data_IF_898561551058
#
_entry.id   IF_898561551058
#
_cell.length_a   1.000
_cell.length_b   1.000
_cell.length_c   1.000
_cell.angle_alpha   90.00
_cell.angle_beta   90.00
_cell.angle_gamma   90.00
#
_symmetry.space_group_name_H-M   'P 1'
#
loop_
_entity.id
_entity.type
_entity.pdbx_description
1 polymer ?
#
# COMPACT_ATOMS: atom_id res chain seq x y z
N UNK A 1 -35.92 -18.51 -35.50
CA UNK A 1 -35.46 -17.52 -34.42
C UNK A 1 -35.53 -18.36 -33.43
N UNK A 2 -34.26 -19.03 -32.77
CA UNK A 2 -33.41 -17.80 -32.30
C UNK A 2 -34.34 -16.79 -30.69
N UNK A 3 -33.40 -17.45 -29.64
CA UNK A 3 -31.85 -17.55 -28.99
C UNK A 3 -32.51 -18.10 -27.64
N UNK A 4 -31.39 -18.60 -27.20
CA UNK A 4 -31.31 -19.38 -25.27
C UNK A 4 -30.41 -18.28 -25.58
N UNK A 5 -30.27 -17.76 -24.05
CA UNK A 5 -29.14 -16.83 -23.63
C UNK A 5 -27.90 -17.38 -22.93
N UNK A 6 -26.90 -17.07 -23.34
CA UNK A 6 -25.41 -17.46 -22.50
C UNK A 6 -25.39 -16.93 -21.84
N UNK A 7 -25.01 -17.17 -20.22
CA UNK A 7 -24.65 -16.77 -19.11
C UNK A 7 -23.27 -16.34 -18.99
N UNK A 8 -22.70 -14.83 -18.60
CA UNK A 8 -21.77 -13.72 -18.42
C UNK A 8 -20.91 -14.67 -17.65
N UNK A 9 -20.05 -14.97 -18.55
CA UNK A 9 -18.44 -15.28 -18.22
C UNK A 9 -17.50 -14.26 -17.40
N UNK A 10 -17.33 -13.63 -15.98
CA UNK A 10 -16.66 -12.39 -15.80
C UNK A 10 -15.05 -13.10 -15.82
N UNK A 11 -14.47 -12.12 -16.35
CA UNK A 11 -12.76 -12.49 -16.85
C UNK A 11 -12.05 -12.75 -16.02
N UNK A 12 -11.15 -14.16 -16.36
CA UNK A 12 -10.03 -14.77 -15.86
C UNK A 12 -9.06 -13.15 -15.58
N UNK A 13 -8.15 -13.30 -14.76
CA UNK A 13 -6.80 -12.33 -14.88
C UNK A 13 -6.07 -12.82 -15.53
N UNK A 14 -5.82 -11.77 -16.72
CA UNK A 14 -5.00 -12.02 -18.02
C UNK A 14 -3.28 -12.51 -17.41
N UNK A 15 -2.83 -12.47 -16.19
CA UNK A 15 -1.86 -13.74 -15.71
C UNK A 15 -1.48 -15.42 -15.65
N UNK A 16 -2.94 -15.87 -15.54
CA UNK A 16 -3.08 -17.32 -15.86
C UNK A 16 -3.23 -17.49 -17.04
N UNK A 17 -3.34 -16.72 -17.54
CA UNK A 17 -4.13 -17.06 -19.43
C UNK A 17 -2.57 -17.34 -19.97
N UNK A 18 -1.53 -16.86 -20.29
CA UNK A 18 -0.34 -17.41 -20.82
C UNK A 18 0.15 -18.55 -20.48
N UNK A 19 0.07 -18.84 -19.23
CA UNK A 19 0.51 -20.27 -18.97
C UNK A 19 -0.29 -21.73 -19.07
N UNK A 20 -1.79 -20.75 -19.39
CA UNK A 20 -2.89 -21.82 -19.53
C UNK A 20 -2.78 -22.23 -21.05
N UNK A 21 -2.37 -21.31 -22.04
CA UNK A 21 -2.31 -21.19 -23.27
C UNK A 21 -1.06 -22.27 -23.70
N UNK A 22 -0.02 -22.41 -23.01
CA UNK A 22 1.41 -23.31 -23.50
C UNK A 22 0.55 -24.50 -22.96
N UNK A 23 0.09 -24.79 -21.46
CA UNK A 23 -0.86 -26.05 -21.93
C UNK A 23 -2.24 -26.02 -22.60
N UNK A 24 -2.66 -25.32 -22.91
CA UNK A 24 -3.54 -26.00 -23.81
C UNK A 24 -3.00 -26.34 -25.34
N UNK A 25 -1.88 -25.95 -25.67
CA UNK A 25 -0.81 -26.84 -26.53
C UNK A 25 -0.57 -28.07 -26.49
N UNK A 26 -0.32 -28.17 -25.11
CA UNK A 26 0.17 -29.43 -24.26
C UNK A 26 -0.73 -30.57 -24.63
N UNK A 27 -2.53 -29.51 -24.42
CA UNK A 27 -3.33 -31.00 -24.66
C UNK A 27 -3.56 -31.42 -26.29
N UNK A 28 -2.65 -31.08 -27.22
CA UNK A 28 -2.89 -31.42 -28.65
C UNK A 28 -2.02 -32.56 -28.87
N UNK A 29 -1.01 -33.22 -27.61
CA UNK A 29 -0.39 -34.34 -28.21
C UNK A 29 -0.53 -35.28 -27.58
N UNK A 30 -1.00 -36.68 -28.19
CA UNK A 30 -0.87 -37.54 -27.34
C UNK A 30 0.26 -38.23 -26.48
N UNK A 31 1.32 -38.11 -26.92
CA UNK A 31 2.52 -38.58 -26.20
C UNK A 31 2.91 -37.55 -24.77
N UNK A 32 2.91 -38.84 -23.70
CA UNK A 32 3.73 -38.42 -22.73
C UNK A 32 4.61 -37.61 -22.20
N UNK A 33 4.68 -36.59 -21.49
CA UNK A 33 5.75 -35.26 -21.49
C UNK A 33 7.23 -36.28 -20.94
N UNK A 34 8.11 -35.89 -21.43
CA UNK A 34 9.25 -36.62 -21.27
C UNK A 34 9.90 -35.90 -19.67
N UNK A 35 10.86 -37.41 -19.08
CA UNK A 35 11.24 -37.62 -17.60
C UNK A 35 11.82 -35.79 -16.70
N UNK A 36 12.53 -35.23 -18.17
CA UNK A 36 12.87 -34.30 -17.78
C UNK A 36 11.59 -32.78 -17.18
N UNK A 37 10.78 -33.20 -18.73
CA UNK A 37 9.87 -32.31 -18.13
C UNK A 37 8.87 -32.32 -17.20
N UNK A 38 9.06 -33.63 -16.92
CA UNK A 38 7.34 -33.90 -15.25
C UNK A 38 8.69 -33.66 -14.16
N UNK A 39 9.59 -33.73 -14.20
CA UNK A 39 10.62 -33.57 -13.21
C UNK A 39 10.41 -31.76 -12.68
N UNK A 40 10.18 -31.05 -14.26
CA UNK A 40 10.20 -29.53 -14.15
C UNK A 40 8.82 -29.20 -13.68
N UNK A 41 7.72 -30.02 -14.20
CA UNK A 41 6.54 -29.19 -13.73
C UNK A 41 5.84 -29.74 -12.26
N UNK A 42 6.38 -31.33 -11.92
CA UNK A 42 6.13 -31.64 -10.45
C UNK A 42 7.54 -30.37 -9.47
N UNK A 43 8.32 -29.99 -9.48
CA UNK A 43 8.80 -28.55 -9.01
C UNK A 43 8.12 -27.96 -9.26
N UNK A 44 7.75 -27.16 -10.07
CA UNK A 44 6.92 -25.85 -10.47
C UNK A 44 5.58 -25.77 -9.37
N UNK A 45 4.94 -27.37 -9.37
CA UNK A 45 3.57 -27.55 -8.39
C UNK A 45 3.66 -27.61 -7.57
N UNK A 46 4.75 -27.90 -6.67
CA UNK A 46 5.36 -28.11 -5.50
C UNK A 46 5.96 -26.40 -5.07
N UNK A 47 6.05 -26.30 -5.67
CA UNK A 47 6.52 -24.58 -5.33
C UNK A 47 5.50 -23.84 -5.45
N UNK A 48 4.73 -23.53 -6.65
CA UNK A 48 2.93 -22.89 -6.47
C UNK A 48 2.09 -23.76 -5.24
N UNK A 49 2.41 -24.89 -4.63
CA UNK A 49 1.50 -25.47 -3.72
C UNK A 49 1.64 -24.96 -1.97
N UNK A 50 3.41 -24.99 -2.14
CA UNK A 50 4.07 -24.04 -1.37
C UNK A 50 3.62 -22.33 -1.15
N UNK A 51 3.97 -21.83 -2.15
CA UNK A 51 3.38 -20.62 -1.79
C UNK A 51 2.19 -19.88 -2.00
N UNK A 52 0.96 -20.82 -2.51
CA UNK A 52 -0.11 -20.59 -2.52
C UNK A 52 -0.72 -20.80 -0.94
N UNK A 53 -0.47 -22.04 -0.38
CA UNK A 53 -0.60 -22.13 1.45
C UNK A 53 -0.04 -21.54 2.57
N UNK A 54 0.96 -20.52 1.94
CA UNK A 54 1.97 -19.67 2.80
C UNK A 54 1.57 -18.15 2.27
N UNK A 55 1.01 -17.95 1.52
CA UNK A 55 0.65 -16.45 0.44
C UNK A 55 0.68 -15.34 1.44
N UNK A 56 0.42 -15.29 2.50
CA UNK A 56 -0.20 -14.47 3.77
C UNK A 56 1.02 -14.20 4.50
N UNK A 57 1.99 -15.07 4.75
CA UNK A 57 3.29 -15.03 5.40
C UNK A 57 4.15 -14.72 4.23
N UNK A 58 4.12 -14.96 3.49
CA UNK A 58 4.82 -14.30 2.33
C UNK A 58 4.66 -12.81 2.27
N UNK A 59 3.09 -12.28 2.16
CA UNK A 59 3.01 -11.06 1.80
C UNK A 59 3.52 -10.21 3.56
N UNK A 60 3.34 -10.79 4.00
CA UNK A 60 3.26 -10.10 5.59
C UNK A 60 4.59 -9.31 5.73
N UNK A 61 6.02 -11.31 5.62
CA UNK A 61 7.03 -10.62 5.39
C UNK A 61 7.68 -9.70 4.42
N UNK A 62 7.41 -9.83 3.05
CA UNK A 62 7.65 -8.65 2.03
C UNK A 62 7.26 -7.30 2.00
N UNK A 63 6.21 -7.36 2.11
CA UNK A 63 4.90 -6.13 2.34
C UNK A 63 5.90 -5.51 3.80
N UNK A 64 6.11 -6.28 5.05
CA UNK A 64 6.68 -5.52 5.94
C UNK A 64 7.71 -4.97 6.01
N UNK A 65 8.78 -5.57 5.03
CA UNK A 65 10.05 -5.16 4.61
C UNK A 65 9.74 -4.00 4.29
N UNK A 66 8.58 -3.63 2.86
CA UNK A 66 8.55 -2.45 2.20
C UNK A 66 7.95 -1.40 3.41
N UNK A 67 6.85 -1.35 4.37
CA UNK A 67 6.60 -1.02 5.57
C UNK A 67 7.39 -0.26 6.23
N UNK A 68 8.74 -0.90 6.39
CA UNK A 68 9.64 -0.56 7.77
C UNK A 68 10.86 -0.09 7.28
N UNK A 69 11.55 0.05 5.85
CA UNK A 69 12.48 0.57 5.37
C UNK A 69 12.20 1.94 5.57
N UNK A 70 11.22 2.56 5.22
CA UNK A 70 11.17 4.08 5.27
C UNK A 70 11.72 5.02 7.03
N UNK A 71 11.69 3.67 7.75
CA UNK A 71 11.42 3.98 8.90
C UNK A 71 13.06 4.22 9.16
N UNK A 72 14.10 3.34 8.42
CA UNK A 72 15.58 3.10 8.64
C UNK A 72 16.13 4.06 7.54
N UNK A 73 15.53 4.83 6.81
CA UNK A 73 16.34 6.17 5.88
C UNK A 73 16.90 7.15 7.07
N UNK A 74 16.04 7.87 8.11
CA UNK A 74 16.82 8.71 9.05
C UNK A 74 17.60 7.92 9.82
N UNK A 75 17.84 6.75 10.64
CA UNK A 75 18.81 5.75 11.33
C UNK A 75 20.12 5.63 9.93
N UNK A 76 20.16 5.70 8.89
CA UNK A 76 21.11 5.74 8.20
C UNK A 76 21.39 7.12 8.02
N UNK A 77 21.10 8.59 8.42
CA UNK A 77 21.26 9.35 8.01
C UNK A 77 22.09 9.67 9.04
N UNK A 78 21.36 9.34 10.05
CA UNK A 78 22.35 9.59 11.54
C UNK A 78 23.46 8.84 11.85
N UNK A 79 23.88 7.68 11.37
CA UNK A 79 24.94 6.95 11.55
C UNK A 79 25.70 7.12 10.24
N UNK A 80 25.61 8.56 9.44
CA UNK A 80 26.67 8.80 8.72
C UNK A 80 26.65 8.10 7.15
N UNK A 81 25.60 7.15 7.22
CA UNK A 81 25.79 6.24 6.14
C UNK A 81 24.22 6.83 5.15
N UNK A 82 24.84 7.73 4.70
CA UNK A 82 24.09 8.91 3.98
C UNK A 82 23.92 7.62 2.27
N UNK A 83 24.72 7.11 1.68
CA UNK A 83 24.54 6.76 0.45
C UNK A 83 23.47 5.67 0.52
N UNK A 84 23.75 4.41 1.59
CA UNK A 84 22.10 4.14 1.03
C UNK A 84 20.79 4.41 1.69
N UNK A 85 21.08 5.70 2.71
CA UNK A 85 19.61 6.45 2.79
C UNK A 85 19.27 6.96 1.58
N UNK A 86 20.11 7.53 0.79
CA UNK A 86 19.48 8.16 -0.15
C UNK A 86 19.63 7.31 -1.50
N UNK A 87 19.52 6.10 -1.43
CA UNK A 87 18.80 5.32 -1.96
C UNK A 87 18.05 5.11 -1.67
N UNK A 88 16.90 4.65 -0.25
CA UNK A 88 15.69 5.16 0.39
C UNK A 88 14.80 5.96 -0.37
N UNK A 89 15.59 6.97 0.13
CA UNK A 89 14.58 8.39 -0.25
C UNK A 89 14.28 8.25 -1.67
N UNK A 90 15.09 8.28 -2.29
CA UNK A 90 14.65 7.81 -4.45
C UNK A 90 13.73 6.74 -4.55
N UNK A 91 14.70 5.55 -4.23
CA UNK A 91 13.37 4.29 -4.15
C UNK A 91 11.85 4.93 -3.59
N UNK A 92 11.83 5.02 -2.56
CA UNK A 92 10.41 5.69 -2.24
C UNK A 92 10.04 7.08 -2.34
N UNK A 93 10.56 7.52 -3.66
CA UNK A 93 9.89 8.98 -4.23
C UNK A 93 9.14 8.80 -5.00
N UNK A 94 9.50 7.61 -5.96
CA UNK A 94 8.29 7.10 -7.11
C UNK A 94 7.16 6.61 -6.20
N UNK A 95 6.56 6.84 -5.19
CA UNK A 95 5.11 5.84 -4.62
C UNK A 95 4.68 7.58 -3.47
N UNK A 96 5.59 8.41 -3.15
CA UNK A 96 5.91 9.24 -1.94
C UNK A 96 6.29 10.60 -2.51
N UNK A 97 5.44 11.70 -2.54
CA UNK A 97 6.55 13.27 -2.38
C UNK A 97 7.07 13.54 -1.23
N UNK A 98 7.13 12.62 -0.36
CA UNK A 98 8.06 12.96 1.17
C UNK A 98 8.39 14.37 1.34
N UNK A 99 7.16 15.28 1.02
CA UNK A 99 7.31 16.73 1.73
C UNK A 99 7.11 16.53 3.26
N UNK A 100 8.75 17.51 3.51
CA UNK A 100 9.00 17.81 4.93
C UNK A 100 7.85 17.79 6.06
N UNK A 101 7.16 18.85 5.99
CA UNK A 101 6.35 19.58 6.94
C UNK A 101 5.09 18.33 6.69
N UNK A 102 4.70 17.39 6.37
CA UNK A 102 4.19 16.57 6.70
C UNK A 102 4.80 14.56 6.69
N UNK A 103 6.27 15.07 6.70
CA UNK A 103 6.85 13.70 7.00
C UNK A 103 7.18 13.17 9.00
N UNK A 104 7.70 12.32 9.37
CA UNK A 104 8.01 12.31 10.68
C UNK A 104 9.34 12.44 10.69
N UNK A 105 10.06 13.36 11.59
CA UNK A 105 11.45 13.48 11.68
C UNK A 105 11.72 12.46 13.00
N UNK A 106 13.12 12.19 12.76
CA UNK A 106 14.00 11.30 13.96
C UNK A 106 15.10 12.30 14.13
N UNK A 107 15.86 11.93 15.58
CA UNK A 107 16.66 12.45 15.82
C UNK A 107 16.73 13.94 16.20
N UNK A 108 15.61 14.72 16.43
CA UNK A 108 15.63 16.03 16.37
C UNK A 108 14.48 16.53 17.43
N UNK A 109 14.44 17.58 17.56
CA UNK A 109 13.36 18.24 18.89
C UNK A 109 12.03 18.01 18.69
N UNK A 110 11.46 17.57 17.30
CA UNK A 110 9.87 17.51 16.93
C UNK A 110 9.63 16.28 15.64
N UNK A 111 8.92 16.10 16.08
CA UNK A 111 8.49 14.99 14.95
C UNK A 111 8.03 15.38 13.59
N UNK A 112 7.88 16.63 13.69
CA UNK A 112 7.02 17.17 12.48
C UNK A 112 7.55 18.83 12.55
N UNK A 113 7.71 19.43 11.62
CA UNK A 113 8.01 20.71 11.43
C UNK A 113 7.32 21.64 10.71
N UNK A 114 6.51 22.61 10.76
CA UNK A 114 5.99 23.74 10.02
C UNK A 114 6.92 23.75 8.91
N UNK A 115 6.36 24.37 7.48
CA UNK A 115 6.49 25.14 6.58
C UNK A 115 7.53 26.28 6.74
N UNK A 116 6.93 26.93 7.80
CA UNK A 116 8.21 28.46 8.18
C UNK A 116 9.50 27.92 8.77
N UNK A 117 9.44 26.73 9.57
CA UNK A 117 10.66 26.36 10.47
C UNK A 117 11.33 25.86 9.32
N UNK A 118 10.81 24.71 8.46
CA UNK A 118 11.87 24.20 7.19
C UNK A 118 12.43 25.51 6.48
N UNK A 119 11.68 26.37 6.17
CA UNK A 119 12.14 27.36 5.50
C UNK A 119 13.12 28.64 6.15
N UNK A 120 13.95 28.11 7.25
CA UNK A 120 14.81 28.76 7.57
C UNK A 120 16.26 27.64 7.44
N UNK A 121 16.04 26.67 7.08
CA UNK A 121 17.16 26.01 6.17
C UNK A 121 16.63 25.39 4.88
N UNK A 122 15.66 25.24 4.48
CA UNK A 122 15.27 25.56 2.72
C UNK A 122 14.99 25.97 2.50
N UNK A 123 14.69 26.31 1.02
CA UNK A 123 14.15 26.85 -0.26
C UNK A 123 12.27 25.98 0.33
N UNK A 124 11.48 27.09 0.25
CA UNK A 124 10.02 26.35 0.11
C UNK A 124 8.89 26.67 -0.84
N UNK A 125 9.70 27.49 -1.91
CA UNK A 125 9.58 28.30 -3.30
C UNK A 125 8.19 27.30 -3.74
N UNK A 126 8.89 26.01 -3.82
CA UNK A 126 8.08 25.14 -4.81
C UNK A 126 8.21 23.52 -4.15
N UNK A 127 7.09 22.64 -4.27
CA UNK A 127 7.16 21.93 -3.96
C UNK A 127 8.44 20.49 -4.55
N UNK A 128 8.98 20.54 -5.60
CA UNK A 128 10.16 19.81 -5.95
C UNK A 128 11.11 20.23 -5.78
N UNK A 129 11.32 21.48 -5.26
CA UNK A 129 12.73 21.76 -4.51
C UNK A 129 12.20 21.50 -2.86
N UNK A 130 11.11 21.58 -2.16
CA UNK A 130 10.75 21.28 -1.09
C UNK A 130 11.07 20.03 -0.55
N UNK A 131 10.46 18.94 -1.75
CA UNK A 131 10.78 17.49 -1.39
C UNK A 131 12.36 17.09 -1.32
N UNK A 132 13.68 17.49 -1.84
CA UNK A 132 14.49 17.31 -1.89
C UNK A 132 15.37 17.78 -0.15
N UNK A 133 14.85 18.28 0.65
CA UNK A 133 14.96 18.30 1.70
C UNK A 133 14.44 17.23 2.52
N UNK A 134 16.06 16.49 3.18
CA UNK A 134 15.59 15.34 4.04
C UNK A 134 15.92 15.21 5.53
N UNK A 135 16.42 16.20 5.87
CA UNK A 135 16.49 16.93 6.68
C UNK A 135 18.17 17.12 7.75
N UNK A 136 18.46 17.77 8.64
CA UNK A 136 19.73 18.50 8.98
C UNK A 136 20.35 17.82 10.58
N UNK A 137 21.20 17.93 11.26
CA UNK A 137 21.35 18.36 12.63
C UNK A 137 20.35 18.58 13.61
N UNK A 138 20.08 20.24 13.25
CA UNK A 138 19.02 20.80 14.01
C UNK A 138 17.89 19.96 14.12
N UNK A 139 17.42 19.52 12.59
CA UNK A 139 16.06 19.34 12.73
C UNK A 139 15.83 17.65 13.08
N UNK A 140 17.05 17.11 12.61
CA UNK A 140 17.02 15.32 12.72
C UNK A 140 16.72 14.92 11.28
N UNK A 141 15.89 14.43 10.79
CA UNK A 141 16.06 13.63 9.65
C UNK A 141 14.89 12.91 9.19
N UNK A 142 13.75 13.60 8.40
CA UNK A 142 13.09 12.82 8.03
C UNK A 142 12.71 11.06 7.47
N UNK A 143 11.76 10.94 7.76
CA UNK A 143 11.65 9.13 7.04
C UNK A 143 11.19 9.45 5.96
N UNK A 144 11.61 8.27 5.00
CA UNK A 144 11.54 8.54 3.52
C UNK A 144 9.78 7.95 2.79
N UNK A 145 8.70 8.59 3.77
CA UNK A 145 7.11 8.49 3.43
C UNK A 145 6.65 9.76 4.46
N UNK A 146 5.71 10.12 3.57
CA UNK A 146 4.55 10.63 4.62
C UNK A 146 3.48 10.17 5.53
N UNK A 147 2.76 11.24 6.51
CA UNK A 147 2.13 10.45 7.33
C UNK A 147 0.81 9.79 6.43
N UNK A 148 0.21 9.97 5.80
CA UNK A 148 -0.34 9.46 4.60
C UNK A 148 -0.52 8.26 4.28
N UNK A 149 1.38 7.88 3.85
CA UNK A 149 1.85 6.82 3.21
C UNK A 149 1.75 5.75 3.98
N UNK A 150 2.15 5.89 5.73
CA UNK A 150 2.31 5.35 6.87
C UNK A 150 1.05 4.69 6.98
N UNK A 151 -0.12 5.59 7.02
CA UNK A 151 -1.44 5.64 7.40
C UNK A 151 -1.94 4.20 6.02
N UNK A 152 -1.78 4.57 5.07
CA UNK A 152 -2.32 3.66 3.88
C UNK A 152 -1.42 2.18 3.98
N UNK A 153 0.19 2.45 3.97
CA UNK A 153 0.68 1.46 3.60
C UNK A 153 1.23 0.48 4.90
N UNK A 154 1.15 1.15 5.54
CA UNK A 154 0.80 1.00 7.30
C UNK A 154 0.21 -0.28 7.97
N UNK A 155 -1.10 0.51 7.65
CA UNK A 155 -2.55 0.22 7.84
C UNK A 155 -2.41 -1.44 7.12
N UNK A 156 -2.47 -1.55 5.32
CA UNK A 156 -2.61 -2.70 5.23
C UNK A 156 -1.86 -3.79 5.73
N UNK A 157 -0.74 -3.38 5.90
CA UNK A 157 0.13 -4.30 6.83
C UNK A 157 0.04 -4.78 7.94
N UNK A 158 -0.50 -3.76 9.08
CA UNK A 158 -0.97 -3.98 10.23
C UNK A 158 -2.72 -4.79 10.07
N UNK A 159 -3.37 -4.31 9.01
CA UNK A 159 -4.83 -4.88 8.96
C UNK A 159 -4.50 -6.36 8.20
N UNK A 160 -3.28 -6.58 7.38
CA UNK A 160 -2.61 -7.98 7.45
C UNK A 160 -2.51 -8.62 8.69
N UNK A 161 -1.98 -8.20 9.69
CA UNK A 161 -1.66 -9.32 10.73
C UNK A 161 -2.93 -9.43 11.49
N UNK A 162 -3.80 -8.30 11.50
CA UNK A 162 -4.91 -8.72 12.26
C UNK A 162 -6.13 -9.78 11.61
N UNK A 163 -5.95 -9.89 10.61
CA UNK A 163 -6.60 -10.73 9.40
C UNK A 163 -5.79 -12.25 9.60
N UNK A 164 -4.57 -11.83 9.75
CA UNK A 164 -3.90 -13.23 10.11
C UNK A 164 -4.38 -13.64 11.89
N UNK A 165 -4.53 -12.81 11.96
CA UNK A 165 -4.90 -12.98 13.83
C UNK A 165 -6.45 -13.78 13.54
N UNK A 166 -7.28 -13.24 13.26
CA UNK A 166 -8.67 -13.99 12.60
C UNK A 166 -8.47 -14.99 12.20
N UNK A 167 -7.80 -15.20 11.66
CA UNK A 167 -7.95 -16.22 10.14
C UNK A 167 -7.27 -17.54 10.96
N UNK A 168 -6.39 -17.28 12.27
CA UNK A 168 -5.85 -18.75 12.92
C UNK A 168 -6.70 -18.84 14.18
N UNK A 169 -8.01 -17.97 14.43
CA UNK A 169 -8.81 -18.49 15.00
C UNK A 169 -10.49 -18.84 14.28
N UNK A 170 -10.21 -19.93 13.15
CA UNK A 170 -11.16 -20.26 12.43
C UNK A 170 -12.33 -19.00 12.20
N UNK A 171 -12.04 -17.66 11.50
CA UNK A 171 -12.74 -16.57 11.62
C UNK A 171 -12.05 -15.37 10.03
N UNK A 172 -12.82 -16.06 8.89
CA UNK A 172 -12.32 -14.88 8.23
C UNK A 172 -13.49 -13.72 7.78
N UNK A 173 -12.70 -12.60 8.61
CA UNK A 173 -13.78 -11.71 8.43
C UNK A 173 -13.72 -11.24 6.89
N UNK A 174 -15.10 -11.02 6.57
CA UNK A 174 -15.26 -10.41 4.77
C UNK A 174 -16.25 -8.92 4.91
N UNK A 175 -15.56 -7.72 4.46
CA UNK A 175 -16.14 -6.38 4.09
C UNK A 175 -16.71 -6.58 2.63
N UNK A 176 -18.01 -6.11 2.43
CA UNK A 176 -18.75 -5.89 0.87
C UNK A 176 -17.55 -5.04 0.50
N UNK A 177 -17.79 -5.27 -0.99
CA UNK A 177 -16.87 -4.47 -2.13
C UNK A 177 -17.49 -2.85 -1.92
N UNK A 178 -18.61 -2.88 -1.75
CA UNK A 178 -19.83 -1.84 -1.37
C UNK A 178 -19.39 -1.22 -0.18
N UNK A 179 -19.02 -1.62 1.10
CA UNK A 179 -18.26 -0.67 2.19
C UNK A 179 -17.03 -0.55 2.46
N UNK A 180 -16.36 -1.20 1.68
CA UNK A 180 -15.11 -0.61 0.79
C UNK A 180 -14.37 0.62 0.08
N UNK A 181 -15.89 0.43 -0.77
CA UNK A 181 -15.88 2.04 -1.45
C UNK A 181 -16.45 3.30 -0.97
N UNK A 182 -17.12 2.60 0.02
CA UNK A 182 -17.68 4.23 0.47
C UNK A 182 -17.53 4.50 1.89
N UNK A 183 -16.64 3.59 2.75
CA UNK A 183 -16.08 3.69 4.18
C UNK A 183 -14.61 3.69 3.71
N UNK A 184 -13.85 3.08 2.51
CA UNK A 184 -12.30 3.04 2.74
C UNK A 184 -11.89 4.19 1.18
N UNK A 185 -12.38 4.13 0.45
CA UNK A 185 -11.79 4.84 -1.06
C UNK A 185 -12.48 5.95 -1.10
N UNK A 186 -13.99 6.13 -0.81
CA UNK A 186 -14.67 7.42 -0.97
C UNK A 186 -14.00 8.79 0.01
N UNK A 187 -13.61 8.26 1.44
CA UNK A 187 -13.41 9.17 1.91
C UNK A 187 -11.14 9.36 2.00
N UNK A 188 -10.80 8.76 1.67
CA UNK A 188 -9.41 8.89 1.05
C UNK A 188 -9.36 9.96 -0.34
N UNK A 189 -10.49 9.45 -1.20
CA UNK A 189 -10.30 9.82 -2.79
C UNK A 189 -10.73 11.61 -2.20
N UNK A 190 -11.63 11.71 -1.17
CA UNK A 190 -12.18 13.04 -1.15
C UNK A 190 -10.86 13.82 -0.29
N UNK A 191 -10.24 13.39 0.48
CA UNK A 191 -9.47 13.72 1.27
C UNK A 191 -8.21 14.65 0.68
N UNK A 192 -7.89 12.75 -0.33
CA UNK A 192 -6.54 13.38 -1.25
C UNK A 192 -6.91 14.39 -2.55
N UNK A 193 -8.23 14.06 -3.17
CA UNK A 193 -8.37 15.34 -3.61
C UNK A 193 -8.13 16.59 -3.52
N UNK A 194 -9.48 16.73 -2.33
CA UNK A 194 -9.34 18.22 -2.03
C UNK A 194 -7.67 18.38 -1.38
N UNK A 195 -6.37 17.93 -1.01
CA UNK A 195 -5.39 18.27 -0.95
C UNK A 195 -4.45 18.89 -2.20
N UNK A 196 -4.89 17.67 -3.49
CA UNK A 196 -4.60 18.43 -4.95
C UNK A 196 -5.15 19.50 -4.94
N UNK A 197 -6.36 19.68 -4.61
CA UNK A 197 -7.03 20.96 -5.48
C UNK A 197 -6.19 22.09 -4.89
N UNK A 198 -6.08 22.13 -3.33
CA UNK A 198 -5.48 22.91 -2.59
C UNK A 198 -3.92 23.32 -3.29
N UNK A 199 -3.10 21.76 -3.55
CA UNK A 199 -1.61 22.24 -4.29
C UNK A 199 -1.82 22.92 -5.66
N UNK A 200 -3.22 22.57 -6.27
CA UNK A 200 -3.35 23.72 -7.90
C UNK A 200 -3.24 24.80 -7.86
N UNK A 201 -4.26 24.91 -6.43
CA UNK A 201 -5.06 26.62 -6.26
C UNK A 201 -3.64 27.29 -6.01
N UNK A 202 -3.04 26.85 -4.51
CA UNK A 202 -2.54 27.68 -3.76
C UNK A 202 -0.77 27.32 -3.58
N UNK A 203 -0.50 26.38 -4.70
CA UNK A 203 0.93 25.61 -4.30
C UNK A 203 1.64 25.58 -3.07
N UNK A 204 3.04 25.59 -2.79
CA UNK A 204 3.34 26.03 -1.18
C UNK A 204 3.37 27.08 -0.87
N UNK A 205 2.44 27.98 -1.06
CA UNK A 205 2.27 29.18 -0.26
C UNK A 205 1.72 29.42 1.24
N UNK A 206 1.44 28.23 1.43
CA UNK A 206 0.26 28.11 2.90
C UNK A 206 -0.93 29.30 2.87
N UNK A 207 -1.48 29.29 2.20
CA UNK A 207 -2.31 30.76 1.40
C UNK A 207 -4.25 30.09 1.10
N UNK A 208 -3.89 28.36 0.78
CA UNK A 208 -5.32 27.55 0.50
C UNK A 208 -6.15 27.35 1.19
N UNK A 209 -7.12 27.11 1.09
CA UNK A 209 -8.44 26.63 1.63
C UNK A 209 -7.98 25.80 3.15
N UNK A 210 -6.90 24.61 2.40
CA UNK A 210 -6.72 23.44 3.13
C UNK A 210 -6.20 23.87 4.13
N UNK A 211 -5.25 25.23 3.70
CA UNK A 211 -3.64 25.39 5.25
C UNK A 211 -4.60 26.34 5.84
N UNK A 212 -5.46 26.97 5.82
CA UNK A 212 -6.22 27.93 6.42
C UNK A 212 -7.34 27.37 6.98
N UNK A 213 -8.43 26.13 6.58
CA UNK A 213 -9.15 25.62 6.58
C UNK A 213 -10.09 26.61 7.24
N UNK A 214 -10.31 27.76 7.27
CA UNK A 214 -11.45 28.74 7.41
C UNK A 214 -12.88 28.53 7.26
N UNK A 215 -12.68 27.64 6.11
CA UNK A 215 -14.40 26.90 6.19
C UNK A 215 -14.88 26.23 7.42
N UNK A 216 -13.90 25.15 7.74
CA UNK A 216 -13.89 24.38 9.25
C UNK A 216 -14.08 25.15 10.31
N UNK A 217 -12.81 26.06 10.56
CA UNK A 217 -13.78 27.13 11.40
C UNK A 217 -14.34 27.43 11.75
N UNK A 218 -15.71 28.18 10.17
CA UNK A 218 -16.13 29.16 10.52
C UNK A 218 -17.85 28.02 10.14
N UNK A 219 -17.30 26.91 9.99
CA UNK A 219 -18.81 25.73 10.04
C UNK A 219 -18.91 25.39 12.09
N UNK A 220 -17.68 25.37 12.14
CA UNK A 220 -17.68 24.14 13.65
C UNK A 220 -17.74 25.91 14.85
N UNK A 221 -17.89 27.23 13.88
CA UNK A 221 -17.76 28.11 14.90
C UNK A 221 -16.68 28.39 16.08
N UNK A 222 -15.54 27.91 15.34
CA UNK A 222 -14.18 27.80 16.51
C UNK A 222 -14.18 26.95 17.40
N UNK A 223 -14.98 26.16 17.73
CA UNK A 223 -15.17 25.54 18.93
C UNK A 223 -13.64 24.58 19.18
N UNK A 224 -12.60 24.52 17.89
CA UNK A 224 -11.39 23.75 18.60
C UNK A 224 -10.37 24.76 18.77
N UNK A 225 -9.00 24.54 19.44
CA UNK A 225 -7.99 25.41 19.42
C UNK A 225 -7.21 26.27 17.57
N UNK A 226 -6.70 27.27 17.78
CA UNK A 226 -5.99 27.47 16.35
C UNK A 226 -5.73 26.36 15.77
N UNK A 227 -4.56 25.73 16.05
CA UNK A 227 -3.62 24.81 15.95
C UNK A 227 -4.28 23.67 15.48
N UNK A 228 -5.57 23.37 15.31
CA UNK A 228 -6.33 22.54 15.18
C UNK A 228 -6.59 22.53 13.24
N UNK A 229 -7.26 24.25 13.26
CA UNK A 229 -7.28 24.41 11.61
C UNK A 229 -6.28 24.47 11.22
N UNK A 230 -5.27 25.43 11.57
CA UNK A 230 -3.97 25.62 10.47
C UNK A 230 -2.81 24.61 10.60
N UNK A 231 -2.62 24.72 9.10
CA UNK A 231 -1.63 23.77 8.28
C UNK A 231 -1.48 22.23 8.40
N UNK A 232 -0.83 21.68 7.78
CA UNK A 232 -0.23 20.29 8.25
C UNK A 232 0.29 19.60 9.35
N UNK A 233 0.68 20.14 10.57
CA UNK A 233 1.63 19.81 11.12
C UNK A 233 0.73 18.94 12.04
N UNK A 234 1.59 17.96 12.57
CA UNK A 234 0.77 16.45 13.58
C UNK A 234 -0.20 17.05 15.06
N UNK A 235 -1.57 17.17 14.71
CA UNK A 235 -2.60 16.93 15.56
C UNK A 235 -3.49 18.61 14.43
N UNK A 236 -3.01 18.73 13.42
CA UNK A 236 -3.94 19.22 12.40
C UNK A 236 -5.33 18.91 11.95
N UNK A 237 -6.22 19.23 11.75
CA UNK A 237 -7.68 18.45 10.91
C UNK A 237 -7.05 17.90 9.62
N UNK A 238 -6.09 18.37 8.87
CA UNK A 238 -5.21 17.87 7.44
C UNK A 238 -4.59 16.75 8.03
N UNK A 239 -3.13 16.91 8.90
CA UNK A 239 -3.08 15.19 9.86
C UNK A 239 -3.82 14.47 9.58
N UNK A 240 -5.30 14.80 11.07
CA UNK A 240 -5.85 13.56 11.31
C UNK A 240 -6.99 13.11 10.02
N UNK A 241 -6.85 14.13 9.01
CA UNK A 241 -7.61 13.79 7.92
C UNK A 241 -6.66 12.44 7.00
N UNK A 242 -5.49 12.83 7.01
CA UNK A 242 -4.49 11.91 6.42
C UNK A 242 -4.53 10.42 7.09
N UNK A 243 -4.14 10.76 8.38
CA UNK A 243 -4.08 9.68 9.36
C UNK A 243 -5.36 8.60 9.38
N UNK A 244 -6.56 9.37 9.52
CA UNK A 244 -8.34 8.35 9.28
C UNK A 244 -8.53 7.84 8.46
N UNK A 245 -8.70 8.94 7.32
CA UNK A 245 -9.24 8.14 6.22
C UNK A 245 -7.72 7.46 5.32
N UNK A 246 -6.40 7.81 5.68
CA UNK A 246 -5.65 6.38 5.21
C UNK A 246 -5.32 5.30 5.82
N UNK A 247 -6.01 4.99 6.99
CA UNK A 247 -6.66 3.61 7.95
C UNK A 247 -7.73 3.01 7.64
N UNK A 248 -8.30 3.77 7.56
CA UNK A 248 -9.78 3.42 7.52
C UNK A 248 -9.85 3.05 5.58
N UNK A 249 -9.39 3.54 4.86
CA UNK A 249 -8.93 2.59 3.56
C UNK A 249 -8.09 1.28 3.75
N UNK A 250 -7.06 1.54 4.43
CA UNK A 250 -6.16 -0.09 4.79
C UNK A 250 -6.97 -0.93 5.02
N UNK A 251 -7.28 -0.82 6.21
CA UNK A 251 -8.07 -1.98 6.98
C UNK A 251 -9.44 -2.56 6.09
N UNK A 252 -10.32 -1.87 5.42
CA UNK A 252 -10.96 -1.62 4.51
C UNK A 252 -10.97 -2.93 3.62
N UNK A 253 -9.70 -2.39 2.80
CA UNK A 253 -8.52 -2.75 1.59
C UNK A 253 -8.64 -4.40 2.30
N UNK A 254 -7.86 -4.37 3.53
CA UNK A 254 -7.76 -5.86 4.00
C UNK A 254 -8.89 -6.49 4.11
N UNK A 255 -9.92 -6.22 4.71
CA UNK A 255 -11.26 -7.29 4.81
C UNK A 255 -12.03 -7.38 3.79
N UNK A 256 -11.99 -6.41 2.79
CA UNK A 256 -12.58 -6.69 1.40
C UNK A 256 -11.90 -7.83 0.64
N UNK A 257 -10.48 -7.34 0.37
CA UNK A 257 -9.57 -8.09 -0.45
C UNK A 257 -8.89 -9.25 -0.13
N UNK A 258 -8.80 -9.49 0.81
CA UNK A 258 -8.06 -11.05 1.45
C UNK A 258 -8.61 -12.25 1.52
N UNK A 259 -10.14 -11.80 1.88
CA UNK A 259 -10.64 -12.92 1.36
C UNK A 259 -10.59 -13.77 0.39
N UNK A 260 -10.93 -12.84 -0.87
CA UNK A 260 -10.90 -13.33 -2.08
C UNK A 260 -9.69 -13.45 -2.59
N UNK A 261 -8.57 -13.21 -2.14
CA UNK A 261 -7.13 -13.53 -2.64
C UNK A 261 -7.42 -14.69 -2.10
N UNK A 262 -7.45 -14.91 -0.54
CA UNK A 262 -7.14 -16.18 0.15
C UNK A 262 -7.80 -17.52 -1.07
N UNK A 263 -9.59 -17.55 -0.81
CA UNK A 263 -9.66 -18.17 -1.41
C UNK A 263 -9.27 -18.40 -3.26
N UNK A 264 -8.72 -17.74 -3.59
CA UNK A 264 -7.93 -17.25 -5.01
C UNK A 264 -6.43 -18.79 -4.83
N UNK A 265 -5.80 -18.31 -3.78
CA UNK A 265 -4.67 -19.29 -3.27
C UNK A 265 -5.15 -20.39 -3.19
N UNK A 266 -5.85 -20.67 -2.39
CA UNK A 266 -6.89 -21.59 -1.93
C UNK A 266 -6.99 -22.58 -2.98
N UNK A 267 -7.43 -22.09 -4.54
CA UNK A 267 -7.81 -22.79 -5.51
C UNK A 267 -6.93 -23.21 -6.33
N UNK A 268 -5.98 -22.31 -6.83
CA UNK A 268 -4.76 -22.63 -7.25
C UNK A 268 -3.58 -23.36 -6.20
N UNK A 269 -3.50 -24.01 -5.35
CA UNK A 269 -3.33 -25.07 -4.32
C UNK A 269 -3.98 -26.10 -4.77
N UNK A 270 -5.33 -26.10 -4.81
CA UNK A 270 -6.05 -27.47 -5.43
C UNK A 270 -5.86 -27.89 -6.74
N UNK A 271 -5.56 -27.02 -7.94
CA UNK A 271 -5.53 -27.25 -8.82
C UNK A 271 -3.75 -27.54 -9.30
N UNK A 272 -3.42 -26.74 -8.32
CA UNK A 272 -1.40 -27.54 -8.98
C UNK A 272 -1.60 -29.10 -8.35
N UNK A 273 -2.00 -29.61 -6.94
CA UNK A 273 -2.33 -30.27 -6.56
C UNK A 273 -3.16 -31.68 -7.94
N UNK A 274 -4.18 -31.46 -8.39
CA UNK A 274 -4.41 -31.92 -9.14
C UNK A 274 -3.47 -32.66 -10.30
N UNK A 275 -2.91 -31.63 -10.92
CA UNK A 275 -1.80 -31.27 -11.98
C UNK A 275 -0.76 -32.42 -11.47
N UNK A 276 -0.04 -32.34 -10.27
CA UNK A 276 0.74 -32.56 -9.65
C UNK A 276 0.61 -34.42 -10.07
N UNK A 277 -0.65 -35.10 -9.20
CA UNK A 277 -1.13 -35.84 -8.81
C UNK A 277 -1.41 -36.66 -10.46
N UNK A 278 -1.87 -36.10 -11.43
CA UNK A 278 -1.49 -36.31 -12.65
C UNK A 278 -0.52 -36.83 -13.26
N UNK A 279 0.36 -36.28 -12.97
CA UNK A 279 2.04 -36.18 -13.31
C UNK A 279 2.86 -37.48 -12.84
N UNK A 280 1.92 -37.62 -11.53
CA UNK A 280 2.72 -38.57 -10.68
C UNK A 280 2.38 -40.11 -11.24
N UNK A 281 1.02 -40.09 -11.93
CA UNK A 281 0.15 -41.44 -12.15
C UNK A 281 0.55 -41.60 -13.32
N UNK A 282 1.22 -40.76 -14.26
CA UNK A 282 2.10 -41.64 -15.31
C UNK A 282 3.76 -42.05 -15.36
N UNK A 283 3.75 -42.32 -14.00
CA UNK A 283 4.81 -42.95 -13.84
C UNK A 283 4.79 -44.33 -13.05
N UNK A 284 3.47 -44.77 -12.72
CA UNK A 284 3.01 -46.31 -12.35
C UNK A 284 1.86 -46.63 -13.25
#
# INVERSE_FOLDING_TARGET
MGSRAVPYGLAHPATAAGFLLVIRIIRMTTQAPSATTRGFIKAVDRASIGFARNWLAVFLVVYGVWVLLPFVAPVLMEVGASGPANALYTIYSLFCHQLPERSLFFFGPKPMYSLQEIGQFWSTDNAIVLRQFVGNAQLGWKMAWSDRMISVYGGVWLGGLLWAFFASRGRTPRLSLLAWILVGVMPLAIDGASHMLNDIVAGTTGLGFRDTNAWLAALTGNALPPTFYYGDQLGSFNSWARWITGFLFSLTTVFALFPIIDESMQGTARDAQRQLARVISYEE
#
